data_IF_030262937058
#
_entry.id   IF_030262937058
#
_cell.length_a   1.000
_cell.length_b   1.000
_cell.length_c   1.000
_cell.angle_alpha   90.00
_cell.angle_beta   90.00
_cell.angle_gamma   90.00
#
_symmetry.space_group_name_H-M   'P 1'
#
loop_
_entity.id
_entity.type
_entity.pdbx_description
1 polymer ?
#
# COMPACT_ATOMS: atom_id res chain seq x y z
N UNK A 1 -16.21 -3.54 23.20
CA UNK A 1 -15.97 -2.43 23.53
C UNK A 1 -16.29 -1.24 22.47
N UNK A 2 -17.58 -0.89 23.26
CA UNK A 2 -18.60 -0.19 22.75
C UNK A 2 -17.61 1.32 22.06
N UNK A 3 -17.45 1.18 20.80
CA UNK A 3 -17.23 2.78 20.09
C UNK A 3 -17.89 3.96 20.78
N UNK A 4 -16.98 4.66 21.80
CA UNK A 4 -17.92 6.24 22.00
C UNK A 4 -17.74 7.12 20.98
N UNK A 5 -18.76 6.85 20.11
CA UNK A 5 -18.88 8.22 18.91
C UNK A 5 -19.67 9.19 19.60
N UNK A 6 -19.98 9.61 20.35
CA UNK A 6 -20.68 10.54 20.50
C UNK A 6 -19.66 11.77 20.61
N UNK A 7 -20.47 12.86 19.53
CA UNK A 7 -19.13 14.41 19.01
C UNK A 7 -18.12 14.63 20.32
N UNK A 8 -17.14 15.21 19.59
CA UNK A 8 -16.33 16.16 20.54
C UNK A 8 -17.03 16.67 21.55
N UNK A 9 -16.85 17.04 22.70
CA UNK A 9 -16.63 18.47 23.30
C UNK A 9 -16.22 19.61 22.76
N UNK A 10 -16.75 20.75 23.12
CA UNK A 10 -15.74 22.21 22.75
C UNK A 10 -14.49 22.25 23.03
N UNK A 11 -14.22 21.45 24.57
CA UNK A 11 -12.67 21.71 24.98
C UNK A 11 -11.63 20.54 24.06
N UNK A 12 -12.58 19.47 23.57
CA UNK A 12 -11.67 18.48 22.51
C UNK A 12 -11.40 19.14 21.07
N UNK A 13 -12.49 19.83 20.73
CA UNK A 13 -12.61 19.80 19.82
C UNK A 13 -11.03 21.42 19.49
N UNK A 14 -10.97 22.13 20.64
CA UNK A 14 -9.64 23.15 20.52
C UNK A 14 -8.36 22.57 20.74
N UNK A 15 -8.45 21.26 20.77
CA UNK A 15 -7.06 20.20 20.55
C UNK A 15 -7.02 19.16 19.41
N UNK A 16 -8.19 19.03 18.89
CA UNK A 16 -8.31 18.04 17.85
C UNK A 16 -8.29 19.00 16.61
N UNK A 17 -7.22 18.86 15.74
CA UNK A 17 -6.60 19.48 14.88
C UNK A 17 -7.10 18.65 13.25
N UNK A 18 -7.83 19.21 12.89
CA UNK A 18 -8.81 18.44 11.47
C UNK A 18 -7.37 19.08 10.56
N UNK A 19 -6.85 17.84 9.79
CA UNK A 19 -6.42 18.14 8.44
C UNK A 19 -6.87 19.18 7.00
N UNK A 20 -7.74 19.93 7.95
CA UNK A 20 -8.15 20.96 6.88
C UNK A 20 -6.82 22.31 6.71
N UNK A 21 -6.53 21.71 5.39
CA UNK A 21 -5.74 22.50 4.99
C UNK A 21 -4.36 23.17 4.98
N UNK A 22 -3.52 22.81 6.01
CA UNK A 22 -2.24 23.12 5.97
C UNK A 22 -1.18 22.44 5.99
N UNK A 23 -1.10 21.07 6.40
CA UNK A 23 -0.43 19.97 6.52
C UNK A 23 -0.51 19.01 5.35
N UNK A 24 -0.28 19.11 4.51
CA UNK A 24 0.06 18.07 3.29
C UNK A 24 0.76 16.50 3.47
N UNK A 25 0.29 15.81 3.66
CA UNK A 25 1.31 14.06 3.86
C UNK A 25 1.88 14.12 2.62
N UNK A 26 2.32 14.89 1.62
CA UNK A 26 3.08 14.65 0.70
C UNK A 26 2.99 13.43 -0.18
N UNK A 27 2.17 12.96 -0.09
CA UNK A 27 1.56 11.17 -0.53
C UNK A 27 1.26 11.63 -2.02
N UNK A 28 0.60 10.31 -2.87
CA UNK A 28 0.13 10.27 -3.81
C UNK A 28 -1.50 11.32 -4.22
N UNK A 29 -2.00 11.66 -3.10
CA UNK A 29 -3.41 12.48 -2.82
C UNK A 29 -2.69 13.90 -3.05
N UNK A 30 -1.44 14.73 -2.80
CA UNK A 30 -1.21 15.16 -3.07
C UNK A 30 -0.47 16.17 -4.70
N UNK A 31 -0.43 15.09 -5.47
CA UNK A 31 0.32 14.57 -6.89
C UNK A 31 -0.53 15.31 -7.94
N UNK A 32 -1.87 16.63 -7.45
CA UNK A 32 -3.17 16.70 -8.25
C UNK A 32 -3.54 15.66 -9.51
N UNK A 33 -3.53 14.79 -8.70
CA UNK A 33 -4.77 13.99 -9.03
C UNK A 33 -5.96 14.11 -10.07
N UNK A 34 -6.86 14.66 -9.85
CA UNK A 34 -7.82 15.33 -10.55
C UNK A 34 -7.51 15.67 -12.12
N UNK A 35 -6.25 16.45 -11.99
CA UNK A 35 -5.55 16.81 -13.16
C UNK A 35 -5.16 15.88 -14.49
N UNK A 36 -4.30 14.92 -13.60
CA UNK A 36 -3.75 14.10 -14.59
C UNK A 36 -4.55 12.74 -14.67
N UNK A 37 -5.81 12.43 -13.95
CA UNK A 37 -5.95 11.19 -14.24
C UNK A 37 -7.80 11.69 -13.76
N UNK A 38 -8.47 12.24 -14.96
CA UNK A 38 -9.97 13.01 -14.66
C UNK A 38 -10.67 11.87 -14.55
N UNK A 39 -11.71 11.34 -13.68
CA UNK A 39 -12.53 10.65 -13.75
C UNK A 39 -13.71 11.26 -14.22
N UNK A 40 -14.57 10.51 -15.11
CA UNK A 40 -15.97 11.22 -15.56
C UNK A 40 -17.10 11.85 -14.81
N UNK A 41 -16.90 12.90 -14.76
CA UNK A 41 -17.76 13.79 -14.14
C UNK A 41 -19.35 12.94 -13.99
N UNK A 42 -19.43 12.81 -12.92
CA UNK A 42 -20.96 12.55 -12.16
C UNK A 42 -21.83 13.58 -12.72
N UNK A 43 -23.18 12.98 -12.74
CA UNK A 43 -24.42 13.91 -13.19
C UNK A 43 -24.07 14.74 -14.77
N UNK A 44 -23.40 14.54 -15.24
CA UNK A 44 -23.55 15.19 -16.78
C UNK A 44 -24.65 14.98 -17.52
N UNK A 45 -25.68 15.61 -17.92
CA UNK A 45 -26.67 15.89 -18.96
C UNK A 45 -26.62 14.55 -20.23
N UNK A 46 -26.66 13.49 -19.97
CA UNK A 46 -26.25 12.20 -20.64
C UNK A 46 -27.31 11.68 -21.03
N UNK A 47 -27.07 11.30 -22.45
CA UNK A 47 -28.50 10.43 -23.48
C UNK A 47 -28.58 9.07 -22.79
N UNK A 48 -29.65 8.24 -23.00
CA UNK A 48 -30.18 7.41 -23.07
C UNK A 48 -29.54 6.61 -23.51
N UNK A 49 -29.42 4.62 -22.49
CA UNK A 49 -28.80 4.01 -23.52
C UNK A 49 -29.46 3.59 -24.43
N UNK A 50 -28.82 3.62 -25.63
CA UNK A 50 -29.58 3.28 -27.11
C UNK A 50 -29.61 1.44 -26.98
N UNK A 51 -28.67 0.66 -26.74
CA UNK A 51 -28.54 -0.60 -26.64
C UNK A 51 -28.22 -0.63 -25.12
N UNK A 52 -28.58 -2.85 -24.78
CA UNK A 52 -28.33 -2.91 -23.72
C UNK A 52 -27.08 -3.68 -23.27
N UNK A 53 -26.98 -4.78 -22.34
CA UNK A 53 -25.79 -5.40 -22.23
C UNK A 53 -25.51 -6.98 -23.16
N UNK A 54 -26.90 -6.95 -23.92
CA UNK A 54 -26.59 -8.27 -24.93
C UNK A 54 -26.75 -9.22 -23.45
N UNK A 55 -26.35 -10.45 -24.32
CA UNK A 55 -26.67 -11.65 -23.08
C UNK A 55 -26.69 -11.37 -21.39
N UNK A 56 -25.73 -10.54 -20.96
CA UNK A 56 -25.97 -9.67 -19.68
C UNK A 56 -26.87 -9.44 -19.09
N UNK A 57 -28.15 -9.09 -19.74
CA UNK A 57 -29.36 -8.67 -19.39
C UNK A 57 -29.86 -9.12 -19.04
N UNK A 58 -29.96 -10.49 -18.94
CA UNK A 58 -30.54 -11.93 -18.65
C UNK A 58 -30.34 -12.12 -17.21
N UNK A 59 -29.43 -11.54 -16.65
CA UNK A 59 -29.42 -11.31 -14.96
C UNK A 59 -29.66 -10.59 -14.37
N UNK A 60 -30.63 -10.69 -13.33
CA UNK A 60 -31.11 -9.57 -12.09
C UNK A 60 -29.99 -8.65 -11.39
N UNK A 61 -30.38 -7.22 -11.40
CA UNK A 61 -29.48 -6.69 -11.02
C UNK A 61 -28.56 -6.81 -9.76
N UNK A 62 -29.37 -7.84 -8.83
CA UNK A 62 -28.01 -8.12 -7.94
C UNK A 62 -27.57 -8.72 -8.12
N UNK A 63 -27.44 -9.68 -9.40
CA UNK A 63 -25.94 -11.06 -9.54
C UNK A 63 -25.36 -10.05 -10.57
N UNK A 64 -25.85 -8.95 -11.29
CA UNK A 64 -25.56 -8.09 -12.21
C UNK A 64 -23.75 -7.21 -10.94
N UNK A 65 -24.63 -7.04 -10.19
CA UNK A 65 -24.03 -6.07 -8.83
C UNK A 65 -22.55 -6.69 -8.24
N UNK A 66 -23.55 -7.98 -7.45
CA UNK A 66 -22.32 -9.15 -7.36
C UNK A 66 -21.17 -9.34 -8.07
N UNK A 67 -20.96 -9.58 -9.49
CA UNK A 67 -20.79 -10.10 -10.47
C UNK A 67 -19.34 -8.61 -10.22
N UNK A 68 -20.08 -7.44 -10.09
CA UNK A 68 -18.94 -6.28 -10.88
C UNK A 68 -18.56 -5.86 -8.93
N UNK A 69 -18.89 -6.18 -8.29
CA UNK A 69 -17.97 -6.25 -6.84
C UNK A 69 -16.49 -6.93 -6.61
N UNK A 70 -16.83 -8.78 -7.37
CA UNK A 70 -15.74 -9.34 -7.45
C UNK A 70 -14.94 -8.81 -8.61
N UNK A 71 -15.11 -8.23 -9.03
CA UNK A 71 -14.33 -7.32 -10.22
C UNK A 71 -13.52 -6.81 -10.17
N UNK A 72 -11.99 -6.22 -10.52
CA UNK A 72 -11.05 -5.63 -10.52
C UNK A 72 -11.94 -4.49 -11.51
N UNK A 73 -10.55 -3.27 -10.67
CA UNK A 73 -11.24 -1.62 -11.22
C UNK A 73 -10.92 -1.70 -12.67
N UNK A 74 -10.36 -2.15 -13.22
CA UNK A 74 -9.84 -2.20 -14.63
C UNK A 74 -10.63 -2.90 -15.32
N UNK A 75 -11.55 -4.09 -14.81
CA UNK A 75 -12.30 -5.06 -15.72
C UNK A 75 -13.87 -4.23 -15.58
N UNK A 76 -14.07 -3.29 -14.64
CA UNK A 76 -15.20 -2.78 -14.26
C UNK A 76 -15.24 -1.06 -15.33
N UNK A 77 -14.19 -0.73 -15.42
CA UNK A 77 -13.59 0.80 -16.17
C UNK A 77 -13.64 -0.26 -17.69
N UNK A 78 -12.97 -1.25 -17.81
CA UNK A 78 -13.18 -1.69 -19.41
C UNK A 78 -14.73 -1.67 -19.78
N UNK A 79 -15.57 -2.31 -19.23
CA UNK A 79 -16.98 -2.53 -19.13
C UNK A 79 -17.73 -1.35 -19.63
N UNK A 80 -17.49 0.04 -18.32
CA UNK A 80 -17.94 1.23 -18.80
C UNK A 80 -17.79 1.91 -20.04
N UNK A 81 -16.36 1.49 -21.20
CA UNK A 81 -15.96 1.73 -22.37
C UNK A 81 -16.84 0.73 -23.28
N UNK A 82 -17.71 0.01 -23.00
CA UNK A 82 -18.06 -0.86 -24.16
C UNK A 82 -19.14 -0.18 -24.43
N UNK A 83 -20.54 0.16 -23.89
CA UNK A 83 -21.49 1.48 -24.53
C UNK A 83 -21.82 1.76 -23.32
N UNK A 84 -22.69 2.43 -23.16
CA UNK A 84 -23.77 3.45 -22.36
C UNK A 84 -24.63 2.77 -21.48
N UNK A 85 -25.07 1.19 -21.38
CA UNK A 85 -25.81 0.39 -20.71
C UNK A 85 -24.80 -0.15 -19.63
N UNK A 86 -23.45 -0.85 -20.06
CA UNK A 86 -22.15 -0.91 -19.60
C UNK A 86 -21.71 0.06 -18.75
N UNK A 87 -21.90 1.22 -18.82
CA UNK A 87 -21.05 2.97 -18.50
C UNK A 87 -22.42 2.79 -17.11
N UNK A 88 -23.61 2.79 -17.51
CA UNK A 88 -24.21 2.89 -16.58
C UNK A 88 -24.58 1.80 -15.24
N UNK A 89 -24.67 0.42 -15.90
CA UNK A 89 -24.51 -0.51 -14.78
C UNK A 89 -23.51 -0.17 -13.67
N UNK A 90 -22.20 0.04 -14.15
CA UNK A 90 -21.00 0.08 -13.29
C UNK A 90 -21.16 1.66 -12.69
N UNK A 91 -21.65 2.71 -13.17
CA UNK A 91 -22.45 4.29 -12.76
C UNK A 91 -22.93 3.83 -11.64
N UNK A 92 -23.71 3.17 -11.36
CA UNK A 92 -25.48 2.86 -10.60
C UNK A 92 -25.06 2.21 -9.33
N UNK A 93 -23.96 1.69 -9.55
CA UNK A 93 -23.20 0.70 -8.22
C UNK A 93 -23.25 1.84 -7.24
N UNK A 94 -23.64 1.15 -6.07
CA UNK A 94 -24.04 2.61 -4.61
C UNK A 94 -22.73 2.21 -4.32
N UNK A 95 -21.58 1.03 -4.02
CA UNK A 95 -20.49 1.54 -3.57
C UNK A 95 -19.18 2.25 -4.34
N UNK A 96 -19.52 2.04 -5.87
CA UNK A 96 -18.26 2.77 -6.45
C UNK A 96 -18.90 4.50 -6.21
N UNK A 97 -20.32 4.68 -6.09
CA UNK A 97 -21.05 6.31 -5.87
C UNK A 97 -20.39 6.70 -4.47
N UNK A 98 -20.41 5.71 -3.09
CA UNK A 98 -19.66 6.09 -1.87
C UNK A 98 -18.10 6.48 -2.02
N UNK A 99 -17.22 5.87 -2.92
CA UNK A 99 -16.22 6.01 -3.38
C UNK A 99 -15.69 7.16 -3.90
N UNK A 100 -16.52 7.59 -5.11
CA UNK A 100 -15.97 8.71 -5.84
C UNK A 100 -16.57 9.51 -5.45
N UNK A 101 -17.36 9.68 -4.57
CA UNK A 101 -18.43 10.81 -3.29
C UNK A 101 -17.57 11.66 -2.73
N UNK A 102 -16.69 10.54 -1.35
CA UNK A 102 -15.99 10.56 -0.82
C UNK A 102 -14.75 10.30 -0.64
N UNK A 103 -14.44 9.71 -1.24
CA UNK A 103 -12.77 9.58 -1.89
C UNK A 103 -12.38 9.75 -3.43
N UNK A 104 -12.10 10.31 -4.14
CA UNK A 104 -12.21 10.05 -5.43
C UNK A 104 -10.65 10.16 -5.56
N UNK A 105 -9.57 10.14 -5.02
CA UNK A 105 -8.74 10.19 -5.48
C UNK A 105 -8.11 8.99 -4.88
N UNK A 106 -8.64 8.15 -4.60
CA UNK A 106 -8.15 7.01 -4.55
C UNK A 106 -8.38 5.80 -5.78
N UNK A 107 -9.52 6.02 -6.38
CA UNK A 107 -10.18 5.86 -8.16
C UNK A 107 -8.65 6.10 -8.63
N UNK A 108 -8.58 7.64 -8.80
CA UNK A 108 -7.41 8.39 -9.34
C UNK A 108 -5.85 7.75 -9.27
N UNK A 109 -5.83 7.69 -8.06
CA UNK A 109 -4.61 6.88 -7.55
C UNK A 109 -4.47 5.85 -8.06
N UNK A 110 -5.25 4.57 -8.34
CA UNK A 110 -5.12 3.66 -8.24
C UNK A 110 -5.01 3.30 -10.11
N UNK A 111 -5.87 3.80 -11.01
CA UNK A 111 -5.89 3.83 -12.00
C UNK A 111 -4.51 4.74 -12.60
N UNK A 112 -4.13 6.27 -12.19
CA UNK A 112 -3.16 6.53 -12.45
C UNK A 112 -1.85 5.82 -12.04
N UNK A 113 -1.40 5.13 -11.56
CA UNK A 113 -0.66 4.44 -10.50
C UNK A 113 -0.54 3.10 -11.84
N UNK A 114 -1.39 2.89 -12.44
CA UNK A 114 -1.56 1.24 -13.50
C UNK A 114 -1.94 0.16 -12.56
N UNK A 115 -2.31 0.46 -11.39
CA UNK A 115 -2.71 -0.69 -10.00
C UNK A 115 -4.27 -1.68 -10.76
N UNK A 116 -4.88 -0.67 -11.70
CA UNK A 116 -6.64 -1.24 -11.53
C UNK A 116 -6.72 -2.62 -12.01
N UNK A 117 -6.07 -3.36 -12.36
CA UNK A 117 -6.12 -4.78 -12.86
C UNK A 117 -5.66 -5.47 -11.53
N UNK A 118 -5.11 -5.10 -10.44
CA UNK A 118 -4.22 -5.93 -9.03
C UNK A 118 -5.34 -5.34 -8.00
N UNK A 119 -6.48 -4.70 -7.83
CA UNK A 119 -7.59 -4.22 -6.87
C UNK A 119 -8.87 -4.11 -6.93
N UNK A 120 -9.35 -5.33 -6.56
CA UNK A 120 -11.25 -5.45 -6.73
C UNK A 120 -11.66 -4.75 -6.29
N UNK A 121 -12.84 -4.29 -6.63
CA UNK A 121 -14.11 -3.10 -5.33
C UNK A 121 -14.21 -3.95 -4.07
N UNK A 122 -14.40 -5.09 -4.09
CA UNK A 122 -14.78 -5.83 -2.67
C UNK A 122 -13.76 -5.46 -2.02
N UNK A 123 -12.60 -5.62 -2.78
CA UNK A 123 -11.09 -5.58 -2.00
C UNK A 123 -10.79 -4.31 -0.98
N UNK A 124 -11.16 -3.20 -2.29
CA UNK A 124 -10.92 -1.55 -1.79
C UNK A 124 -12.09 -1.88 -0.78
N UNK A 125 -13.23 -1.65 -0.99
CA UNK A 125 -14.21 -1.39 -0.08
C UNK A 125 -14.16 -1.77 1.74
N UNK A 126 -13.58 -3.35 1.86
CA UNK A 126 -13.38 -3.94 2.80
C UNK A 126 -12.30 -3.02 3.76
N UNK A 127 -11.38 -2.37 2.80
CA UNK A 127 -10.38 -1.46 3.41
C UNK A 127 -11.07 -0.19 3.77
N UNK A 128 -11.69 0.78 3.04
CA UNK A 128 -12.57 1.92 3.33
C UNK A 128 -14.02 1.47 5.04
N UNK A 129 -14.02 0.17 4.99
CA UNK A 129 -15.50 -0.27 6.00
C UNK A 129 -14.48 -0.54 7.25
N UNK A 130 -13.31 -0.41 6.87
CA UNK A 130 -11.88 -0.71 8.51
C UNK A 130 -11.26 0.22 8.81
N UNK A 131 -11.75 1.29 9.83
CA UNK A 131 -10.63 1.90 10.44
C UNK A 131 -9.44 1.91 10.27
N UNK A 132 -9.23 0.75 10.75
CA UNK A 132 -7.85 0.00 11.42
C UNK A 132 -6.52 0.09 10.87
N UNK A 133 -5.40 0.66 11.24
CA UNK A 133 -4.10 0.06 10.22
C UNK A 133 -3.86 -1.31 10.35
N UNK A 134 -3.31 -2.30 9.67
CA UNK A 134 -3.31 -3.59 9.53
C UNK A 134 -1.88 -3.86 10.12
N UNK A 135 -0.93 -3.01 10.34
CA UNK A 135 0.45 -3.42 10.69
C UNK A 135 0.39 -2.78 12.69
N UNK A 136 -0.71 -2.10 13.04
CA UNK A 136 -0.68 -1.71 14.21
C UNK A 136 -2.04 -1.43 14.79
N UNK A 137 -2.49 -1.24 15.32
CA UNK A 137 -3.87 -0.42 16.19
C UNK A 137 -4.46 0.96 16.08
N UNK A 138 -3.67 1.49 15.41
CA UNK A 138 -4.07 2.77 15.51
C UNK A 138 -5.21 2.98 14.13
N UNK A 139 -5.39 4.01 13.70
CA UNK A 139 -6.42 4.40 12.86
C UNK A 139 -5.43 4.60 11.40
N UNK A 140 -5.93 3.79 10.29
CA UNK A 140 -5.11 3.91 9.05
C UNK A 140 -5.78 4.77 8.37
N UNK A 141 -5.19 6.06 8.40
CA UNK A 141 -5.76 7.70 7.50
C UNK A 141 -5.03 6.95 5.51
N UNK A 142 -4.42 5.91 5.88
CA UNK A 142 -3.95 5.46 4.32
C UNK A 142 -3.90 4.45 3.72
N UNK A 143 -3.52 4.28 2.54
CA UNK A 143 -3.89 2.98 1.82
C UNK A 143 -2.32 2.66 0.98
N UNK A 144 -1.78 1.67 1.31
CA UNK A 144 -0.53 1.17 0.44
C UNK A 144 -1.46 0.07 -1.00
N UNK A 145 -1.31 0.88 -2.20
CA UNK A 145 -1.74 0.66 -3.10
C UNK A 145 -1.02 -0.87 -3.85
N UNK A 146 0.42 -0.71 -3.29
CA UNK A 146 0.96 -2.27 -3.91
C UNK A 146 0.06 -3.63 -3.50
N UNK A 147 -0.10 -4.15 -2.58
CA UNK A 147 -0.63 -4.92 -1.52
C UNK A 147 -2.36 -4.81 -1.17
N UNK A 148 -2.79 -3.32 -1.63
CA UNK A 148 -4.11 -2.79 -0.86
C UNK A 148 -4.58 -3.00 0.48
N UNK A 149 -3.35 -2.15 1.34
CA UNK A 149 -3.09 -2.54 2.75
C UNK A 149 -3.19 -1.20 3.26
N UNK A 150 -4.58 -1.02 3.97
CA UNK A 150 -4.93 0.12 5.67
C UNK A 150 -3.77 0.19 6.08
N UNK A 151 -3.25 1.72 6.15
CA UNK A 151 -1.54 1.86 6.80
C UNK A 151 -2.22 3.32 7.23
N UNK A 152 -1.41 3.17 8.71
CA UNK A 152 -0.96 4.85 9.80
C UNK A 152 0.26 5.38 8.93
N UNK A 153 0.69 6.95 9.27
CA UNK A 153 1.55 7.06 8.93
C UNK A 153 2.73 6.34 9.53
N UNK A 154 2.84 6.44 10.69
CA UNK A 154 3.82 5.64 11.63
C UNK A 154 4.47 4.55 10.77
N UNK A 155 3.48 3.91 10.77
CA UNK A 155 3.77 2.37 9.74
C UNK A 155 4.47 2.19 8.46
N UNK A 156 3.81 3.10 7.20
CA UNK A 156 4.48 3.34 6.18
C UNK A 156 5.45 3.85 6.06
N UNK A 157 5.62 4.55 7.06
CA UNK A 157 7.08 5.62 7.17
C UNK A 157 8.26 4.81 7.57
N UNK A 158 8.24 3.84 8.78
CA UNK A 158 8.99 3.36 9.16
C UNK A 158 8.98 1.88 8.93
N UNK A 159 8.21 1.01 8.52
CA UNK A 159 8.35 -0.59 8.44
C UNK A 159 8.86 -0.93 7.16
N UNK A 160 10.05 -1.87 7.08
CA UNK A 160 10.42 -1.94 5.98
C UNK A 160 9.29 -2.69 5.04
N UNK A 161 8.00 -3.46 5.17
CA UNK A 161 7.02 -4.00 4.42
C UNK A 161 6.33 -2.86 3.57
N UNK A 162 6.77 -1.19 3.80
CA UNK A 162 6.24 -0.43 2.84
C UNK A 162 7.07 0.31 2.00
N UNK A 163 8.32 -0.34 1.91
CA UNK A 163 9.23 0.32 1.16
C UNK A 163 9.45 -0.33 -0.20
N UNK A 164 8.75 0.01 -1.01
CA UNK A 164 8.84 -0.84 -2.29
C UNK A 164 10.16 -0.52 -2.80
N UNK A 165 10.16 -1.79 -3.55
CA UNK A 165 11.47 -2.12 -4.19
C UNK A 165 11.45 -1.57 -5.78
N UNK A 166 12.82 -1.16 -6.77
CA UNK A 166 12.77 -0.54 -7.74
C UNK A 166 12.06 -1.81 -8.48
N UNK A 167 11.60 -1.94 -9.94
CA UNK A 167 11.56 -3.05 -10.84
C UNK A 167 13.73 -3.62 -11.03
N UNK A 168 13.88 -2.35 -11.25
CA UNK A 168 15.53 -2.53 -11.85
C UNK A 168 16.42 -3.50 -10.93
N UNK A 169 15.74 -3.09 -9.11
CA UNK A 169 16.53 -3.84 -8.17
C UNK A 169 16.35 -5.35 -8.04
N UNK A 170 14.50 -5.58 -8.72
CA UNK A 170 14.25 -6.82 -8.48
C UNK A 170 14.91 -7.66 -9.49
N UNK A 171 14.61 -7.41 -10.69
CA UNK A 171 15.90 -8.23 -11.63
C UNK A 171 17.66 -8.26 -10.98
N UNK A 172 17.32 -7.45 -11.02
CA UNK A 172 19.23 -7.08 -10.63
C UNK A 172 19.68 -7.78 -9.48
N UNK A 173 18.77 -7.86 -8.35
CA UNK A 173 19.04 -8.53 -6.84
C UNK A 173 18.39 -9.43 -6.46
N UNK A 174 17.30 -9.56 -7.13
CA UNK A 174 16.77 -11.36 -6.50
C UNK A 174 16.49 -11.97 -7.48
N UNK A 175 17.03 -11.99 -9.15
CA UNK A 175 16.89 -12.51 -10.52
C UNK A 175 15.63 -12.77 -11.03
N UNK A 176 14.36 -11.84 -10.31
CA UNK A 176 13.33 -11.96 -11.19
C UNK A 176 13.01 -11.73 -12.17
N UNK A 177 12.30 -12.78 -13.54
CA UNK A 177 12.35 -12.64 -14.60
C UNK A 177 11.83 -11.67 -15.12
N UNK A 178 11.91 -10.89 -16.24
CA UNK A 178 11.35 -9.74 -16.73
C UNK A 178 9.58 -9.98 -16.96
N UNK A 179 9.27 -11.69 -17.54
CA UNK A 179 8.43 -12.16 -17.70
C UNK A 179 7.42 -12.40 -15.90
N UNK A 180 7.82 -12.86 -15.26
CA UNK A 180 7.44 -12.81 -13.77
C UNK A 180 6.69 -11.85 -13.54
N UNK A 181 7.68 -10.58 -13.49
CA UNK A 181 7.16 -9.21 -12.85
C UNK A 181 6.20 -8.93 -13.32
N UNK A 182 5.66 -8.99 -14.93
CA UNK A 182 4.68 -8.45 -15.41
C UNK A 182 3.77 -9.39 -15.16
N UNK A 183 3.38 -10.59 -14.00
CA UNK A 183 2.75 -11.05 -13.62
C UNK A 183 2.23 -10.48 -12.18
N UNK A 184 3.16 -9.78 -11.76
CA UNK A 184 3.24 -9.09 -10.22
C UNK A 184 2.29 -7.92 -9.96
N UNK A 185 2.18 -7.16 -9.31
CA UNK A 185 0.74 -6.13 -8.71
C UNK A 185 2.42 -5.20 -8.71
N UNK A 186 2.61 -4.29 -10.16
CA UNK A 186 3.83 -3.55 -10.41
C UNK A 186 2.78 -1.71 -10.49
N UNK A 187 3.32 -0.82 -9.69
CA UNK A 187 2.97 0.51 -9.37
C UNK A 187 3.70 1.41 -10.17
N UNK A 188 3.43 1.81 -11.22
CA UNK A 188 3.77 2.97 -11.96
C UNK A 188 3.79 4.54 -11.40
N UNK A 189 4.49 4.97 -10.60
CA UNK A 189 4.83 6.23 -9.67
C UNK A 189 3.96 7.70 -10.87
N UNK A 190 3.77 8.41 -10.08
CA UNK A 190 3.15 9.39 -10.76
C UNK A 190 4.18 10.48 -10.66
N UNK A 191 4.58 11.46 -11.11
CA UNK A 191 5.46 12.89 -10.76
C UNK A 191 5.00 13.61 -10.09
N UNK A 192 6.02 14.46 -9.23
CA UNK A 192 5.05 14.61 -8.21
C UNK A 192 6.46 15.00 -7.03
N UNK A 193 5.97 16.21 -6.22
CA UNK A 193 6.97 16.59 -4.81
C UNK A 193 5.99 15.59 -3.16
N UNK A 194 7.56 14.66 -3.06
CA UNK A 194 6.68 13.49 -2.11
C UNK A 194 8.05 13.80 -0.93
N UNK A 195 6.97 13.55 -0.25
CA UNK A 195 8.16 13.44 1.62
C UNK A 195 7.75 14.99 2.02
N UNK A 196 8.06 15.23 3.54
CA UNK A 196 8.12 16.22 3.89
C UNK A 196 9.09 17.61 2.94
N UNK A 197 10.12 16.69 2.90
CA UNK A 197 10.66 18.07 2.34
C UNK A 197 10.88 18.18 0.91
N UNK A 198 9.36 17.83 0.69
CA UNK A 198 8.95 18.24 -1.06
C UNK A 198 10.20 17.58 -2.12
N UNK A 199 10.80 16.41 -2.05
CA UNK A 199 11.43 15.71 -2.86
C UNK A 199 10.73 15.70 -4.04
N UNK A 200 11.56 16.58 -5.01
CA UNK A 200 10.85 16.23 -6.72
C UNK A 200 11.31 15.13 -7.41
N UNK A 201 10.56 14.51 -7.84
CA UNK A 201 10.18 12.81 -8.36
C UNK A 201 9.58 13.17 -9.67
N UNK A 202 10.83 13.88 -10.83
CA UNK A 202 9.67 13.70 -12.24
C UNK A 202 10.03 12.47 -12.90
N UNK A 203 10.60 11.85 -12.50
CA UNK A 203 10.53 10.17 -13.76
C UNK A 203 9.48 9.28 -12.29
N UNK A 204 8.80 8.69 -13.56
CA UNK A 204 8.17 7.56 -13.43
C UNK A 204 8.71 6.33 -13.36
N UNK A 205 8.47 6.08 -11.65
CA UNK A 205 9.40 5.16 -11.39
C UNK A 205 8.08 4.02 -11.56
N UNK A 206 8.75 2.59 -11.70
CA UNK A 206 8.06 1.13 -11.67
C UNK A 206 8.65 0.21 -9.88
N UNK A 207 7.21 0.98 -9.44
CA UNK A 207 7.88 0.36 -8.29
C UNK A 207 7.02 -1.38 -7.95
N UNK A 208 7.55 -2.35 -6.91
CA UNK A 208 7.36 -3.23 -6.83
C UNK A 208 7.26 -3.29 -5.27
N UNK A 209 6.82 -4.44 -4.78
CA UNK A 209 6.23 -4.91 -3.21
C UNK A 209 7.47 -5.55 -2.63
N UNK A 210 8.14 -5.38 -2.18
CA UNK A 210 9.16 -5.87 -1.57
C UNK A 210 9.19 -7.34 -1.61
N UNK A 211 8.29 -7.46 -0.47
CA UNK A 211 7.91 -9.23 0.09
C UNK A 211 7.27 -9.75 -1.40
N UNK A 212 6.89 -9.47 -2.26
CA UNK A 212 5.93 -9.84 -3.12
C UNK A 212 7.07 -10.40 -4.66
N UNK A 213 8.18 -9.53 -4.70
CA UNK A 213 9.32 -9.60 -5.17
C UNK A 213 9.95 -10.73 -4.65
N UNK A 214 10.30 -11.01 -3.35
CA UNK A 214 10.99 -12.19 -2.35
C UNK A 214 10.72 -13.24 -2.70
N UNK A 215 8.83 -13.01 -2.56
CA UNK A 215 8.10 -14.57 -2.86
C UNK A 215 8.61 -15.54 -4.24
N UNK A 216 8.36 -14.54 -4.91
CA UNK A 216 8.85 -14.59 -6.46
C UNK A 216 9.84 -14.98 -6.78
N UNK A 217 11.09 -14.70 -6.30
CA UNK A 217 12.25 -15.32 -6.64
C UNK A 217 12.67 -16.73 -5.81
N UNK A 218 12.30 -16.66 -4.73
CA UNK A 218 11.66 -17.69 -3.91
C UNK A 218 11.38 -19.57 -4.66
N UNK A 219 10.45 -18.73 -5.30
CA UNK A 219 9.52 -19.94 -6.25
C UNK A 219 10.27 -20.28 -7.61
N UNK A 220 10.79 -19.45 -8.32
CA UNK A 220 11.33 -19.16 -9.05
C UNK A 220 12.86 -20.01 -9.02
N UNK A 221 13.77 -19.95 -7.82
CA UNK A 221 14.60 -20.69 -7.50
C UNK A 221 14.44 -22.40 -6.93
N UNK A 222 13.28 -22.51 -6.33
CA UNK A 222 12.88 -23.70 -5.97
C UNK A 222 12.32 -24.96 -7.26
N UNK A 223 11.68 -24.12 -8.17
CA UNK A 223 11.12 -24.50 -9.42
C UNK A 223 12.21 -24.90 -10.21
N UNK A 224 13.27 -24.31 -10.56
CA UNK A 224 15.11 -24.74 -10.75
C UNK A 224 15.47 -25.91 -10.45
N UNK A 225 15.67 -25.33 -9.22
CA UNK A 225 15.84 -26.83 -8.27
C UNK A 225 15.42 -28.26 -8.79
N UNK A 226 14.00 -28.20 -8.98
CA UNK A 226 13.17 -29.34 -8.75
C UNK A 226 13.54 -29.83 -10.75
N UNK A 227 13.36 -28.95 -11.21
CA UNK A 227 13.79 -29.30 -12.58
C UNK A 227 14.86 -30.03 -12.80
N UNK A 228 15.76 -30.39 -11.70
CA UNK A 228 17.09 -30.88 -11.87
C UNK A 228 16.80 -32.56 -10.77
N UNK A 229 15.73 -33.06 -10.71
CA UNK A 229 15.16 -34.27 -10.49
C UNK A 229 14.03 -34.72 -11.06
N UNK A 230 14.18 -35.85 -11.58
CA UNK A 230 13.30 -37.07 -12.39
C UNK A 230 12.59 -37.03 -13.19
N UNK A 231 12.19 -37.97 -13.91
CA UNK A 231 12.26 -39.41 -14.44
C UNK A 231 12.92 -39.94 -15.38
N UNK A 232 13.98 -40.40 -15.57
CA UNK A 232 14.03 -41.45 -16.40
C UNK A 232 13.24 -42.98 -16.57
N UNK A 233 12.47 -42.86 -17.68
CA UNK A 233 11.54 -44.13 -17.91
C UNK A 233 12.91 -44.42 -19.46
N UNK A 234 13.28 -45.62 -19.80
CA UNK A 234 13.77 -45.88 -20.38
C UNK A 234 13.36 -46.39 -21.63
N UNK A 235 13.57 -46.45 -22.90
CA UNK A 235 13.38 -46.81 -23.91
C UNK A 235 14.44 -45.82 -24.94
N UNK A 236 15.26 -46.56 -26.17
CA UNK A 236 16.58 -45.83 -26.65
C UNK A 236 16.42 -45.16 -28.02
N UNK A 237 16.74 -43.75 -28.15
CA UNK A 237 17.16 -43.79 -29.56
C UNK A 237 18.65 -43.19 -29.43
N UNK A 238 19.72 -43.69 -29.78
CA UNK A 238 21.15 -43.16 -30.01
C UNK A 238 20.92 -41.85 -31.39
N UNK A 239 21.59 -40.61 -30.82
CA UNK A 239 22.19 -39.89 -31.77
C UNK A 239 22.82 -39.00 -31.03
N UNK A 240 24.37 -39.10 -30.30
CA UNK A 240 25.74 -38.41 -30.01
C UNK A 240 25.25 -36.87 -29.33
N UNK A 241 26.05 -37.25 -28.10
CA UNK A 241 26.58 -36.32 -27.31
C UNK A 241 27.72 -37.01 -26.69
N UNK A 242 28.35 -37.08 -26.73
CA UNK A 242 29.21 -37.19 -26.31
C UNK A 242 29.83 -37.62 -24.64
N UNK A 243 30.14 -37.60 -23.52
CA UNK A 243 30.19 -37.65 -22.13
C UNK A 243 31.24 -36.36 -21.88
N UNK A 244 32.30 -36.42 -22.75
CA UNK A 244 32.98 -34.94 -23.03
C UNK A 244 32.17 -34.07 -23.14
N UNK A 245 31.62 -33.69 -24.15
CA UNK A 245 30.47 -32.51 -24.39
C UNK A 245 29.95 -31.84 -22.92
N UNK A 246 29.23 -32.86 -22.42
CA UNK A 246 28.09 -32.97 -21.05
C UNK A 246 29.43 -32.05 -20.29
N UNK A 247 30.39 -32.86 -20.22
CA UNK A 247 31.38 -32.14 -18.98
C UNK A 247 31.80 -30.80 -19.17
N UNK A 248 32.25 -30.30 -20.52
CA UNK A 248 32.70 -28.84 -21.12
C UNK A 248 31.48 -27.77 -21.15
N UNK A 249 30.29 -28.44 -21.09
CA UNK A 249 29.15 -27.57 -21.02
C UNK A 249 29.08 -27.23 -19.25
N UNK A 250 28.91 -28.34 -18.51
CA UNK A 250 28.86 -28.09 -17.51
C UNK A 250 30.08 -27.35 -16.51
N UNK A 251 31.21 -27.76 -16.94
CA UNK A 251 32.35 -26.73 -16.70
C UNK A 251 32.30 -25.36 -17.49
N UNK A 252 31.68 -25.00 -18.88
CA UNK A 252 31.74 -23.62 -19.52
C UNK A 252 30.49 -23.01 -18.24
N UNK A 253 29.47 -23.80 -17.73
CA UNK A 253 28.56 -23.36 -16.95
C UNK A 253 28.83 -22.75 -15.87
N UNK A 254 30.11 -23.46 -15.24
CA UNK A 254 30.75 -23.34 -13.71
C UNK A 254 31.48 -22.26 -14.02
N UNK A 255 32.29 -22.01 -15.20
CA UNK A 255 33.06 -21.11 -15.24
C UNK A 255 32.33 -20.21 -15.19
N UNK A 256 31.57 -19.81 -16.43
CA UNK A 256 30.36 -18.58 -16.60
C UNK A 256 29.82 -18.15 -15.25
N UNK A 257 29.61 -19.30 -14.07
CA UNK A 257 29.09 -18.48 -12.84
C UNK A 257 30.45 -18.27 -11.97
N UNK A 258 31.77 -18.64 -11.87
CA UNK A 258 32.59 -17.95 -10.92
C UNK A 258 33.48 -16.82 -11.55
N UNK A 259 33.34 -16.67 -13.36
CA UNK A 259 33.38 -15.44 -13.89
C UNK A 259 32.81 -14.51 -13.73
N UNK A 260 31.38 -14.44 -13.09
CA UNK A 260 30.42 -13.33 -12.48
C UNK A 260 31.35 -12.28 -11.81
N UNK A 261 31.65 -11.68 -11.77
CA UNK A 261 32.58 -10.84 -10.62
C UNK A 261 31.10 -11.05 -9.25
N UNK A 262 31.49 -11.25 -8.11
CA UNK A 262 30.68 -11.07 -6.72
C UNK A 262 29.95 -9.63 -6.98
N UNK A 263 28.92 -10.11 -7.29
CA UNK A 263 28.02 -8.59 -7.38
C UNK A 263 28.31 -7.81 -6.19
N UNK A 264 28.85 -6.55 -6.24
CA UNK A 264 29.49 -5.50 -4.86
C UNK A 264 28.53 -6.10 -3.97
N UNK A 265 28.86 -6.56 -2.68
CA UNK A 265 27.66 -6.21 -1.31
C UNK A 265 27.38 -4.61 -1.47
N UNK A 266 26.76 -4.09 -2.48
CA UNK A 266 26.70 -2.71 -2.33
C UNK A 266 25.54 -2.61 -1.06
N UNK A 267 25.90 -1.83 -0.26
CA UNK A 267 25.33 -2.03 0.83
C UNK A 267 23.94 -1.16 0.33
N UNK A 268 22.68 -1.85 0.47
CA UNK A 268 21.56 -1.18 -0.06
C UNK A 268 21.61 0.43 0.26
N UNK A 269 20.84 1.09 -0.66
CA UNK A 269 20.47 2.51 -0.36
C UNK A 269 20.05 2.44 1.09
N UNK A 270 20.64 3.28 1.87
CA UNK A 270 20.28 3.65 3.31
C UNK A 270 19.00 3.95 3.33
N UNK A 271 17.81 3.22 3.88
CA UNK A 271 17.14 3.95 3.97
C UNK A 271 16.23 5.12 4.62
N UNK A 272 16.08 6.29 3.96
CA UNK A 272 15.64 7.19 4.83
C UNK A 272 14.37 7.39 5.58
N UNK A 273 13.47 6.47 5.93
CA UNK A 273 12.89 6.47 6.25
C UNK A 273 11.06 7.39 5.96
N UNK A 274 11.24 8.24 6.74
CA UNK A 274 10.20 9.27 6.41
C UNK A 274 10.50 10.41 5.31
N UNK A 275 11.42 10.46 5.09
CA UNK A 275 12.62 11.30 3.81
C UNK A 275 13.06 10.19 2.61
N UNK A 276 12.49 8.91 2.53
CA UNK A 276 12.50 8.29 1.04
C UNK A 276 11.06 8.57 0.89
N UNK A 277 11.43 8.74 -1.02
CA UNK A 277 9.56 9.03 -1.57
C UNK A 277 9.39 8.36 -1.89
N UNK A 278 10.19 7.05 -2.69
CA UNK A 278 9.31 5.83 -2.68
C UNK A 278 8.14 5.50 -1.56
N UNK A 279 8.72 5.43 -0.46
CA UNK A 279 7.51 4.93 0.26
C UNK A 279 6.08 6.01 0.58
N UNK A 280 6.08 6.88 -0.45
CA UNK A 280 5.20 8.11 -0.49
C UNK A 280 4.25 7.78 -1.77
N UNK A 281 4.77 7.49 -2.92
CA UNK A 281 4.85 6.98 -4.68
C UNK A 281 3.28 5.76 -4.11
N UNK A 282 3.39 5.22 -3.44
CA UNK A 282 2.36 4.11 -3.40
C UNK A 282 1.40 4.10 -2.60
N UNK A 283 1.21 5.78 -1.63
CA UNK A 283 0.53 5.51 -0.47
C UNK A 283 -0.78 6.92 -0.46
N UNK A 284 -1.51 6.00 -0.77
CA UNK A 284 -2.95 7.02 -0.88
C UNK A 284 -4.16 7.73 0.04
N UNK A 285 -4.47 8.58 0.57
CA UNK A 285 -5.39 8.98 1.48
C UNK A 285 -6.43 8.45 1.51
N UNK A 286 -7.30 8.11 2.61
CA UNK A 286 -8.53 7.08 2.16
C UNK A 286 -9.35 7.24 3.88
N UNK A 287 -10.45 7.79 3.96
CA UNK A 287 -11.44 8.12 5.01
C UNK A 287 -11.30 6.09 5.35
N UNK A 288 -12.26 6.39 6.95
CA UNK A 288 -13.18 5.29 7.34
C UNK A 288 -14.87 5.80 6.39
N UNK A 289 -15.11 4.90 5.83
CA UNK A 289 -16.63 4.51 5.63
C UNK A 289 -17.03 4.20 6.31
N UNK A 290 -18.37 4.59 7.45
CA UNK A 290 -18.63 4.04 8.40
C UNK A 290 -20.35 3.29 7.14
N UNK A 291 -20.18 2.06 7.44
CA UNK A 291 -21.24 1.18 6.31
C UNK A 291 -22.87 1.53 6.80
N UNK A 292 -22.77 2.00 8.44
CA UNK A 292 -24.37 1.94 8.78
C UNK A 292 -24.77 3.56 8.71
N UNK A 293 -24.26 4.88 8.35
CA UNK A 293 -24.41 6.00 8.12
C UNK A 293 -24.20 6.33 7.12
N UNK A 294 -23.34 5.86 6.08
CA UNK A 294 -22.52 6.43 4.72
C UNK A 294 -21.56 7.17 5.07
N UNK A 295 -21.59 8.12 6.38
CA UNK A 295 -20.42 9.16 6.30
C UNK A 295 -18.83 8.32 6.34
N UNK A 296 -18.24 9.41 5.60
CA UNK A 296 -16.79 9.23 5.62
C UNK A 296 -16.08 9.97 6.92
N UNK A 297 -15.01 9.18 7.49
CA UNK A 297 -14.05 9.76 8.66
C UNK A 297 -12.40 9.86 8.24
N UNK A 298 -12.08 10.98 7.84
CA UNK A 298 -10.96 11.04 7.35
C UNK A 298 -9.39 11.26 8.73
N UNK A 299 -10.28 11.25 10.00
CA UNK A 299 -9.64 11.01 11.07
C UNK A 299 -8.67 12.67 11.36
N UNK A 300 -8.57 13.08 12.80
CA UNK A 300 -7.55 13.86 13.30
C UNK A 300 -6.67 13.91 14.03
N UNK A 301 -6.00 14.91 14.07
CA UNK A 301 -4.20 14.55 15.10
C UNK A 301 -4.76 15.79 16.34
N UNK A 302 -3.57 15.35 17.17
CA UNK A 302 -3.46 15.89 18.24
C UNK A 302 -2.53 17.19 18.11
N UNK A 303 -3.24 18.40 18.21
CA UNK A 303 -2.29 19.50 17.96
C UNK A 303 -1.15 19.56 19.23
N UNK A 304 -1.58 19.08 20.56
CA UNK A 304 -0.37 19.06 20.87
C UNK A 304 0.77 18.19 20.94
N UNK A 305 0.24 17.22 20.23
CA UNK A 305 1.53 16.16 19.98
C UNK A 305 2.62 16.78 18.68
N UNK A 306 2.81 17.72 19.13
CA UNK A 306 4.03 18.40 18.11
C UNK A 306 5.66 17.76 18.29
N UNK A 307 5.94 16.96 17.66
CA UNK A 307 7.04 16.45 17.21
C UNK A 307 7.89 16.00 18.14
N UNK A 308 7.37 15.62 19.00
CA UNK A 308 8.95 14.81 20.21
C UNK A 308 8.21 14.08 21.58
N UNK A 309 7.47 12.95 21.40
CA UNK A 309 7.62 11.89 22.10
C UNK A 309 7.75 10.66 21.34
N UNK A 310 9.70 10.35 21.92
CA UNK A 310 9.60 8.57 21.51
C UNK A 310 10.19 8.46 19.79
N UNK A 311 10.93 9.37 19.41
CA UNK A 311 11.02 8.80 18.03
C UNK A 311 10.37 8.41 17.11
N UNK A 312 8.79 8.97 17.23
CA UNK A 312 8.03 9.05 16.50
C UNK A 312 7.09 10.14 16.29
N UNK A 313 7.49 10.67 15.54
CA UNK A 313 6.63 12.11 14.77
C UNK A 313 5.09 11.66 15.01
N UNK A 314 4.57 12.04 16.66
CA UNK A 314 3.27 12.00 16.71
C UNK A 314 2.49 13.08 15.91
N UNK A 315 2.87 14.43 15.24
CA UNK A 315 2.27 15.21 14.92
C UNK A 315 1.30 14.45 13.20
N UNK A 316 1.54 13.61 12.88
CA UNK A 316 1.05 12.67 12.18
C UNK A 316 0.27 11.33 12.24
N UNK A 317 0.07 11.31 13.99
CA UNK A 317 -0.86 10.28 14.17
C UNK A 317 -2.39 10.72 13.82
N UNK A 318 -2.99 9.79 13.01
CA UNK A 318 -4.46 9.89 13.01
C UNK A 318 -5.47 9.20 14.11
N UNK A 319 -6.43 10.03 14.60
CA UNK A 319 -7.43 9.31 15.30
C UNK A 319 -9.35 9.46 15.09
N UNK A 320 -9.82 8.20 15.07
CA UNK A 320 -11.41 8.60 15.71
C UNK A 320 -11.53 9.05 16.83
N UNK A 321 -12.93 9.11 17.17
CA UNK A 321 -12.99 10.03 18.02
C UNK A 321 -12.81 9.14 19.26
N UNK A 322 -12.97 7.68 19.69
CA UNK A 322 -12.75 6.99 20.64
C UNK A 322 -11.43 6.53 20.45
N UNK A 323 -10.26 6.48 19.85
CA UNK A 323 -9.03 6.48 19.79
C UNK A 323 -8.74 7.65 20.33
N UNK A 324 -8.89 8.94 20.23
CA UNK A 324 -8.53 10.14 20.52
C UNK A 324 -8.83 10.57 22.22
N UNK A 325 -10.11 10.03 22.46
CA UNK A 325 -10.28 9.97 23.94
C UNK A 325 -9.67 9.02 24.93
N UNK A 326 -9.08 7.86 24.37
CA UNK A 326 -8.20 7.07 24.69
C UNK A 326 -6.79 7.60 25.04
N UNK A 327 -6.05 8.39 23.93
CA UNK A 327 -4.89 9.16 23.39
C UNK A 327 -4.88 10.15 24.45
N UNK A 328 -6.00 10.98 24.81
CA UNK A 328 -5.72 12.01 25.91
C UNK A 328 -6.33 11.48 27.69
N UNK A 329 -6.39 10.44 27.54
CA UNK A 329 -6.42 9.41 28.68
C UNK A 329 -4.84 9.39 29.43
N UNK A 330 -4.21 8.48 28.08
CA UNK A 330 -3.02 8.39 28.21
C UNK A 330 -1.74 9.55 27.85
N UNK A 331 -2.04 10.83 27.63
CA UNK A 331 -0.94 11.59 27.31
C UNK A 331 -1.43 13.18 28.51
N UNK A 332 -2.72 12.48 29.11
CA UNK A 332 -3.60 13.90 29.86
C UNK A 332 -3.72 14.78 29.18
N UNK A 333 -4.62 16.04 30.07
CA UNK A 333 -5.34 17.26 29.28
C UNK A 333 -3.87 17.75 28.32
N UNK A 334 -4.28 19.03 27.88
CA UNK A 334 -3.61 19.82 27.04
C UNK A 334 -3.19 21.08 28.03
N UNK A 335 -2.74 21.76 28.30
CA UNK A 335 -2.34 23.08 28.95
C UNK A 335 -1.43 23.96 28.01
N UNK A 336 -1.42 25.07 27.46
CA UNK A 336 -0.65 25.70 27.07
C UNK A 336 0.08 25.27 25.30
N UNK A 337 -0.82 24.19 24.92
CA UNK A 337 -0.62 23.57 23.43
C UNK A 337 0.33 22.21 24.08
N UNK A 338 0.20 22.11 25.13
CA UNK A 338 1.32 20.62 25.46
C UNK A 338 0.34 19.88 26.65
N UNK A 339 0.96 18.26 26.42
CA UNK A 339 0.21 17.44 27.02
C UNK A 339 0.77 17.73 28.25
N UNK A 340 -0.14 17.61 29.66
CA UNK A 340 0.45 17.68 31.19
C UNK A 340 0.37 16.59 31.44
N UNK A 341 -0.01 15.25 31.18
CA UNK A 341 0.07 13.70 31.96
C UNK A 341 0.90 12.97 31.23
N UNK A 342 1.38 12.71 32.47
CA UNK A 342 2.53 11.13 32.68
C UNK A 342 4.16 11.42 32.28
N UNK A 343 5.40 12.26 32.35
CA UNK A 343 6.21 11.50 32.61
C UNK A 343 6.54 10.17 32.93
N UNK A 344 6.17 8.96 31.73
CA UNK A 344 6.74 7.56 32.57
C UNK A 344 8.31 7.82 32.18
N UNK A 345 8.69 8.29 33.46
CA UNK A 345 10.17 8.15 34.15
C UNK A 345 9.84 6.71 34.00
N UNK A 346 10.46 5.83 33.56
CA UNK A 346 10.73 4.35 33.43
C UNK A 346 12.26 4.30 33.67
N UNK A 347 12.05 4.51 35.38
CA UNK A 347 13.72 4.73 36.22
C UNK A 347 14.55 3.10 35.38
N UNK A 348 15.29 3.36 34.29
CA UNK A 348 16.56 2.60 34.27
C UNK A 348 17.02 2.58 35.69
N UNK A 349 16.53 1.50 36.40
CA UNK A 349 17.30 0.76 37.56
C UNK A 349 18.74 0.87 37.23
N UNK A 350 19.89 1.56 37.21
CA UNK A 350 20.90 1.24 37.83
C UNK A 350 21.51 -0.12 38.63
N UNK A 351 22.06 -1.06 38.30
CA UNK A 351 22.60 -1.91 38.59
C UNK A 351 24.28 -2.07 38.11
N UNK A 352 24.72 -1.04 38.73
CA UNK A 352 26.50 -0.87 38.88
C UNK A 352 26.72 -1.15 40.20
N UNK A 353 27.13 -2.15 40.73
CA UNK A 353 27.85 -2.21 41.63
C UNK A 353 28.71 -3.75 42.28
N UNK A 354 29.47 -4.47 41.53
CA UNK A 354 30.72 -4.05 42.21
C UNK A 354 31.55 -5.22 43.18
N UNK A 355 31.91 -6.26 42.23
CA UNK A 355 33.12 -7.10 43.04
C UNK A 355 32.67 -8.14 44.28
N UNK A 356 33.87 -9.62 44.09
CA UNK A 356 34.30 -10.46 44.94
C UNK A 356 34.13 -11.63 44.46
N UNK A 357 35.30 -12.18 44.01
CA UNK A 357 35.82 -12.91 44.74
C UNK A 357 35.08 -14.66 44.44
N UNK A 358 35.58 -15.93 44.24
CA UNK A 358 37.09 -16.22 44.33
C UNK A 358 36.60 -18.00 43.19
N UNK A 359 38.10 -18.53 43.17
CA UNK A 359 38.90 -20.12 43.18
C UNK A 359 37.21 -21.00 42.62
N UNK A 360 38.00 -21.73 41.29
CA UNK A 360 38.39 -22.64 41.20
C UNK A 360 39.39 -23.15 39.54
#
# INVERSE_FOLDING_TARGET
>A
MEQDDRPLTPAELEVAWWPMHSVRSLTLSDQHLARKCPLTPYGGRREKAKYGLGRLDVLPLEILNMILLHLDIQSCTSLQRTNRRGYDTVHELPQLQAVIRHCPNVLRGILGTEMASFIGYQQLLNKLTSPTCESCIDFGGYLYLLTCTRVCFRCFTKLPNYLPMLKSQACRRLGVSKTDIKLLPCLKSVPGHYTINRTSCRRRLVLIDTQTALQTSSTVSQSRASTGGTHGTTLPAEQGLTACSSRLIAQRAQEARSRRPDAPRVKGPIDTLAQNPRRFMAIVEIPYLNPRTGRAYWGFRCYACNDYFDNVRHSKRQFLIAGFRQHMRQCGGVINGEHVGVTSEVDDGQQSSLAGQEDH
#
